data_IF_050416288765
#
_entry.id   IF_050416288765
#
_cell.length_a   1.000
_cell.length_b   1.000
_cell.length_c   1.000
_cell.angle_alpha   90.00
_cell.angle_beta   90.00
_cell.angle_gamma   90.00
#
_symmetry.space_group_name_H-M   'P 1'
#
loop_
_entity.id
_entity.type
_entity.pdbx_description
1 polymer ?
#
# COMPACT_ATOMS: atom_id res chain seq x y z
N UNK A 1 -20.78 8.22 2.91
CA UNK A 1 -19.71 7.82 2.16
C UNK A 1 -18.70 7.67 2.78
N UNK A 2 -18.52 6.97 3.19
CA UNK A 2 -16.84 6.66 3.79
C UNK A 2 -15.83 6.24 2.79
N UNK A 3 -14.82 7.05 2.67
CA UNK A 3 -13.54 6.88 1.49
C UNK A 3 -11.99 6.97 1.76
N UNK A 4 -11.67 6.12 1.83
CA UNK A 4 -10.00 5.88 2.68
C UNK A 4 -8.96 6.31 1.29
N UNK A 5 -8.36 7.52 1.60
CA UNK A 5 -7.74 8.23 0.65
C UNK A 5 -6.21 8.07 0.73
N UNK A 6 -5.88 7.09 2.03
CA UNK A 6 -4.56 6.91 2.23
C UNK A 6 -3.86 6.76 1.00
N UNK A 7 -4.01 5.66 0.35
CA UNK A 7 -3.20 5.76 -0.95
C UNK A 7 -3.66 6.41 -1.98
N UNK A 8 -2.90 7.84 -2.24
CA UNK A 8 -3.24 8.21 -3.87
C UNK A 8 -2.06 8.02 -4.98
N UNK A 9 -2.96 8.20 -5.85
CA UNK A 9 -2.08 7.51 -6.88
C UNK A 9 -0.88 8.60 -7.21
N UNK A 10 0.46 7.78 -7.35
CA UNK A 10 1.41 8.60 -7.29
C UNK A 10 2.11 9.39 -8.59
N UNK A 11 1.09 8.32 -9.42
CA UNK A 11 1.16 9.02 -10.89
C UNK A 11 0.81 10.52 -11.27
N UNK A 12 -0.66 10.49 -10.47
CA UNK A 12 -1.25 11.81 -11.25
C UNK A 12 -2.01 12.20 -9.82
N UNK A 13 -0.58 13.07 -8.94
CA UNK A 13 -1.23 13.30 -7.55
C UNK A 13 -2.17 14.72 -8.02
N UNK A 14 -1.83 15.63 -8.84
CA UNK A 14 -2.68 16.67 -9.20
C UNK A 14 -3.70 16.45 -9.75
N UNK A 15 -3.74 15.36 -10.31
CA UNK A 15 -5.18 15.21 -10.89
C UNK A 15 -6.20 14.84 -10.39
N UNK A 16 -5.64 14.54 -9.37
CA UNK A 16 -6.65 13.16 -8.19
C UNK A 16 -7.64 14.07 -7.34
N UNK A 17 -8.64 13.88 -7.64
CA UNK A 17 -10.31 14.72 -7.01
C UNK A 17 -10.86 13.53 -6.00
N UNK A 18 -10.48 14.05 -4.98
CA UNK A 18 -10.79 13.20 -3.63
C UNK A 18 -12.55 13.41 -3.34
N UNK A 19 -13.13 12.45 -3.01
CA UNK A 19 -14.81 11.89 -2.78
C UNK A 19 -14.86 13.74 -2.20
N UNK A 20 -14.44 13.87 -1.28
CA UNK A 20 -14.41 15.07 -0.39
C UNK A 20 -15.33 16.27 -1.35
N UNK A 21 -14.41 16.40 -2.72
CA UNK A 21 -14.62 17.75 -3.97
C UNK A 21 -15.97 17.42 -4.57
N UNK A 22 -16.28 15.80 -4.48
CA UNK A 22 -17.70 15.93 -5.49
C UNK A 22 -18.74 15.39 -4.46
N UNK A 23 -18.68 15.35 -3.36
CA UNK A 23 -20.16 14.51 -2.51
C UNK A 23 -19.80 15.22 -1.15
N UNK A 24 -20.72 16.31 -0.76
CA UNK A 24 -20.96 17.05 0.20
C UNK A 24 -20.81 15.88 1.31
N UNK A 25 -21.93 15.18 1.48
CA UNK A 25 -21.74 14.23 2.60
C UNK A 25 -20.68 12.84 2.29
N UNK A 26 -19.83 13.05 2.01
CA UNK A 26 -18.12 12.18 2.30
C UNK A 26 -17.44 12.32 3.41
N UNK A 27 -17.52 11.34 4.08
CA UNK A 27 -16.18 11.31 4.78
C UNK A 27 -15.05 10.56 4.66
N UNK A 28 -14.04 11.26 4.33
CA UNK A 28 -12.71 11.06 3.80
C UNK A 28 -11.60 10.51 5.02
N UNK A 29 -10.93 9.77 4.67
CA UNK A 29 -9.94 9.39 5.70
C UNK A 29 -8.37 9.67 4.82
N UNK A 30 -7.52 10.27 4.87
CA UNK A 30 -6.16 10.18 4.86
C UNK A 30 -5.29 10.85 5.44
N UNK A 31 -3.53 10.03 5.05
CA UNK A 31 -2.72 10.17 6.38
C UNK A 31 -1.30 10.47 5.70
N UNK A 32 -0.34 11.28 6.19
CA UNK A 32 0.99 10.51 6.05
C UNK A 32 2.03 9.43 6.32
N UNK A 33 0.83 8.13 6.17
CA UNK A 33 1.58 7.21 6.69
C UNK A 33 2.24 6.22 4.59
N UNK A 34 1.01 6.22 4.11
CA UNK A 34 1.07 5.76 2.48
C UNK A 34 1.88 6.29 1.66
N UNK A 35 1.12 7.50 0.93
CA UNK A 35 1.24 8.12 -0.33
C UNK A 35 3.03 8.92 0.23
N UNK A 36 3.26 9.28 1.52
CA UNK A 36 4.12 10.43 1.98
C UNK A 36 5.25 9.75 2.59
N UNK A 37 5.28 8.08 2.86
CA UNK A 37 6.13 7.28 3.58
C UNK A 37 6.44 7.41 4.87
N UNK A 38 5.60 7.96 5.41
CA UNK A 38 5.73 8.59 6.91
C UNK A 38 5.15 7.83 7.87
N UNK A 39 5.25 6.53 8.16
CA UNK A 39 3.94 5.71 8.54
C UNK A 39 4.52 5.31 10.47
N UNK A 40 5.61 6.51 10.55
CA UNK A 40 6.01 6.57 12.22
C UNK A 40 5.66 7.62 12.62
N UNK A 41 4.81 8.41 12.38
CA UNK A 41 4.18 9.40 12.70
C UNK A 41 3.15 9.83 13.24
N UNK A 42 2.63 8.48 12.82
CA UNK A 42 1.20 8.25 13.44
C UNK A 42 0.18 9.72 13.15
N UNK A 43 0.16 9.85 12.05
CA UNK A 43 -0.76 11.14 11.72
C UNK A 43 -1.51 11.24 10.88
N UNK A 44 -2.96 11.21 10.74
CA UNK A 44 -3.78 11.27 9.63
C UNK A 44 -4.83 12.40 9.61
N UNK A 45 -6.07 12.38 9.11
CA UNK A 45 -6.96 13.28 9.15
C UNK A 45 -8.46 12.94 8.68
N UNK A 46 -9.29 13.34 8.95
CA UNK A 46 -10.57 13.31 8.39
C UNK A 46 -11.29 14.91 7.99
N UNK A 47 -11.81 14.45 6.26
CA UNK A 47 -12.23 15.74 5.78
C UNK A 47 -13.91 15.00 5.70
N UNK A 48 -14.80 15.75 6.21
CA UNK A 48 -16.36 15.08 6.75
C UNK A 48 -17.18 17.03 6.97
N UNK A 49 -18.43 16.82 6.52
CA UNK A 49 -18.89 18.07 6.69
C UNK A 49 -19.12 18.69 8.64
N UNK A 50 -19.15 19.85 8.74
CA UNK A 50 -19.31 20.31 10.07
C UNK A 50 -19.98 19.00 11.56
N UNK A 51 -21.16 19.05 10.84
CA UNK A 51 -22.03 18.05 11.80
C UNK A 51 -20.73 16.57 12.26
N UNK A 52 -20.28 15.72 11.32
CA UNK A 52 -19.98 14.74 11.60
C UNK A 52 -18.35 15.26 11.77
N UNK A 53 -17.60 16.49 11.22
CA UNK A 53 -16.81 16.74 11.85
C UNK A 53 -16.50 16.50 13.61
N UNK A 54 -17.74 17.62 14.52
CA UNK A 54 -18.10 18.02 15.53
C UNK A 54 -18.17 16.34 16.49
N UNK A 55 -18.68 15.62 15.77
CA UNK A 55 -18.84 14.28 16.20
C UNK A 55 -18.08 13.98 16.94
N UNK A 56 -16.74 13.57 15.56
CA UNK A 56 -15.71 12.57 15.76
C UNK A 56 -15.11 13.08 16.80
N UNK A 57 -14.48 15.09 16.65
CA UNK A 57 -14.07 15.72 17.89
C UNK A 57 -14.52 15.33 19.59
N UNK A 58 -15.96 15.06 19.34
CA UNK A 58 -16.34 15.00 20.73
C UNK A 58 -16.11 13.44 21.47
N UNK A 59 -15.96 12.79 20.17
CA UNK A 59 -15.13 10.80 20.57
C UNK A 59 -13.67 10.85 20.51
N UNK A 60 -13.08 11.58 20.07
CA UNK A 60 -11.62 12.13 20.40
C UNK A 60 -10.86 12.15 21.35
N UNK A 61 -12.02 12.83 22.04
CA UNK A 61 -11.59 13.56 23.77
C UNK A 61 -11.34 12.05 24.71
N UNK A 62 -11.66 11.11 24.48
CA UNK A 62 -12.38 9.89 25.25
C UNK A 62 -11.36 8.75 24.62
N UNK A 63 -10.93 8.79 23.18
CA UNK A 63 -10.05 7.91 22.69
C UNK A 63 -8.63 8.21 22.69
N UNK A 64 -8.38 9.64 22.30
CA UNK A 64 -6.87 10.14 22.19
C UNK A 64 -6.47 11.43 22.90
N UNK A 65 -7.37 11.80 22.65
CA UNK A 65 -7.15 13.51 23.51
C UNK A 65 -6.60 14.84 22.53
N UNK A 66 -4.89 14.00 22.42
CA UNK A 66 -4.24 14.75 21.58
C UNK A 66 -3.13 14.26 20.54
N UNK A 67 -2.70 14.65 19.72
CA UNK A 67 -1.96 13.81 19.31
C UNK A 67 -0.22 14.54 19.93
N UNK A 68 0.61 13.41 19.63
CA UNK A 68 2.01 13.90 20.16
C UNK A 68 2.67 15.13 19.46
N UNK A 69 3.27 16.13 20.16
CA UNK A 69 3.99 17.53 19.61
C UNK A 69 5.01 16.81 18.86
N UNK A 70 5.87 16.18 19.15
CA UNK A 70 6.94 15.71 17.59
C UNK A 70 5.90 14.79 16.62
N UNK A 71 5.09 14.17 16.86
CA UNK A 71 4.33 13.32 15.79
C UNK A 71 3.20 14.51 14.42
N UNK A 72 3.36 15.79 14.84
CA UNK A 72 2.73 16.63 14.42
C UNK A 72 3.61 17.83 13.57
N UNK A 73 4.41 17.73 14.28
CA UNK A 73 5.25 18.37 13.78
C UNK A 73 6.46 18.05 12.61
N UNK A 74 6.43 16.21 13.02
CA UNK A 74 6.70 16.00 11.73
C UNK A 74 5.83 15.65 10.70
N UNK A 75 4.98 15.68 10.72
CA UNK A 75 3.81 15.06 9.81
C UNK A 75 3.53 16.95 9.30
N UNK A 76 3.70 17.88 9.61
CA UNK A 76 3.62 19.29 9.01
C UNK A 76 5.13 19.73 8.33
N UNK A 77 5.75 19.54 8.81
CA UNK A 77 7.36 19.01 7.53
C UNK A 77 7.20 18.24 6.45
N UNK A 78 6.66 17.25 6.93
CA UNK A 78 6.26 16.69 5.22
C UNK A 78 5.60 16.82 4.57
N UNK A 79 4.53 17.72 5.19
CA UNK A 79 3.59 17.80 4.14
C UNK A 79 4.09 19.65 3.57
N UNK A 80 4.66 20.21 3.80
CA UNK A 80 5.48 21.62 3.79
C UNK A 80 6.56 21.05 2.47
N UNK A 81 7.09 19.96 2.63
CA UNK A 81 7.97 19.16 2.03
C UNK A 81 7.75 18.75 0.96
N UNK A 82 6.38 18.23 0.58
CA UNK A 82 5.44 17.00 0.07
C UNK A 82 6.44 17.01 -1.24
N UNK A 83 6.29 17.73 -2.12
CA UNK A 83 7.01 17.54 -3.71
C UNK A 83 8.45 16.95 -4.00
N UNK A 84 9.30 17.04 -2.59
CA UNK A 84 10.41 16.48 -3.01
C UNK A 84 10.26 14.88 -2.22
N UNK A 85 9.44 14.52 -1.57
CA UNK A 85 8.87 13.10 -0.84
C UNK A 85 8.27 12.92 -1.97
N UNK A 86 7.58 13.27 -2.78
CA UNK A 86 6.39 12.91 -3.68
C UNK A 86 7.64 12.38 -5.12
N UNK A 87 8.41 13.08 -5.10
CA UNK A 87 9.29 12.71 -6.29
C UNK A 87 10.24 11.68 -6.14
N UNK A 88 10.78 11.30 -4.65
CA UNK A 88 11.97 10.06 -4.64
C UNK A 88 10.97 9.45 -4.37
N UNK A 89 9.37 9.23 -3.88
CA UNK A 89 8.55 7.84 -3.76
C UNK A 89 8.24 7.79 -5.11
N UNK A 90 7.74 8.54 -5.69
CA UNK A 90 7.47 7.93 -7.55
C UNK A 90 8.35 6.89 -8.02
N UNK A 91 10.02 8.11 -7.78
CA UNK A 91 11.05 7.16 -8.62
C UNK A 91 11.43 5.99 -7.75
N UNK A 92 11.04 5.53 -6.93
CA UNK A 92 10.97 3.66 -5.73
C UNK A 92 9.93 2.95 -6.70
N UNK A 93 8.66 3.70 -6.81
CA UNK A 93 7.84 3.18 -6.71
C UNK A 93 7.66 2.63 -8.44
N UNK A 94 8.12 3.66 -9.17
CA UNK A 94 7.75 2.86 -10.36
C UNK A 94 8.54 2.26 -10.80
N UNK A 95 10.50 2.59 -10.33
CA UNK A 95 11.23 1.76 -10.60
C UNK A 95 10.78 0.17 -10.33
N UNK A 96 10.85 0.12 -9.12
CA UNK A 96 10.67 -1.33 -8.38
C UNK A 96 9.02 -1.96 -9.20
N UNK A 97 8.55 -0.96 -9.47
CA UNK A 97 7.25 -1.58 -10.33
C UNK A 97 7.41 -2.15 -12.06
N UNK A 98 8.18 -1.43 -12.51
CA UNK A 98 8.83 -2.04 -13.64
C UNK A 98 9.98 -3.11 -13.53
N UNK A 99 10.81 -3.70 -12.62
CA UNK A 99 11.36 -4.82 -11.92
C UNK A 99 10.44 -5.87 -11.83
N UNK A 100 9.23 -5.19 -11.28
CA UNK A 100 8.26 -6.52 -10.82
C UNK A 100 7.35 -6.98 -12.14
N UNK A 101 7.11 -5.79 -13.19
CA UNK A 101 5.98 -6.54 -14.10
C UNK A 101 7.63 -7.13 -14.95
N UNK A 102 8.81 -6.66 -15.56
CA UNK A 102 9.78 -7.46 -16.07
C UNK A 102 9.63 -8.78 -15.48
N UNK A 103 9.52 -9.13 -14.39
CA UNK A 103 10.28 -10.31 -13.57
C UNK A 103 8.41 -11.16 -13.87
N UNK A 104 7.49 -10.57 -13.54
CA UNK A 104 6.22 -11.33 -13.87
C UNK A 104 5.97 -11.51 -15.28
N UNK A 105 6.44 -11.04 -16.33
CA UNK A 105 6.61 -11.41 -17.99
C UNK A 105 7.08 -12.58 -18.19
N UNK A 106 7.92 -13.38 -17.15
CA UNK A 106 8.92 -14.26 -17.18
C UNK A 106 8.35 -15.21 -16.73
N UNK A 107 7.15 -15.06 -15.76
CA UNK A 107 6.35 -16.14 -15.67
C UNK A 107 4.97 -16.42 -16.25
N UNK A 108 4.30 -18.24 -16.19
CA UNK A 108 3.53 -18.51 -16.09
C UNK A 108 2.67 -18.65 -15.33
N UNK A 109 3.16 -18.98 -13.87
CA UNK A 109 1.69 -18.76 -12.76
C UNK A 109 1.61 -17.85 -11.93
N UNK A 110 1.53 -16.59 -12.74
CA UNK A 110 1.82 -14.95 -11.60
C UNK A 110 1.02 -14.54 -12.94
N UNK A 111 0.50 -13.24 -12.07
CA UNK A 111 -0.46 -12.18 -12.95
C UNK A 111 -0.92 -11.51 -12.37
N UNK A 112 -0.57 -10.30 -12.83
CA UNK A 112 -1.57 -8.84 -12.53
C UNK A 112 -2.14 -7.39 -13.14
N UNK A 113 -2.85 -7.51 -12.70
CA UNK A 113 -3.45 -5.82 -13.68
C UNK A 113 -2.22 -4.83 -12.60
N UNK A 114 -0.98 -4.55 -13.32
CA UNK A 114 -0.11 -3.38 -13.41
C UNK A 114 -0.91 -2.19 -12.28
N UNK A 115 0.08 -2.11 -10.80
CA UNK A 115 -0.57 -0.75 -10.17
C UNK A 115 -0.35 0.61 -10.95
N UNK A 116 -1.29 1.81 -10.81
CA UNK A 116 -1.19 2.93 -11.60
C UNK A 116 -0.08 3.89 -10.78
N UNK A 117 0.77 3.46 -9.71
CA UNK A 117 1.24 4.38 -8.70
C UNK A 117 1.06 4.18 -7.49
N UNK A 118 0.61 2.74 -6.74
CA UNK A 118 0.53 2.63 -5.69
C UNK A 118 1.82 1.46 -5.25
N UNK A 119 1.97 1.62 -3.93
CA UNK A 119 3.33 1.15 -3.08
C UNK A 119 2.81 -0.56 -3.09
N UNK A 120 1.80 -0.78 -3.50
CA UNK A 120 1.71 -2.49 -3.65
C UNK A 120 0.20 -2.89 -4.05
N UNK A 121 0.39 -3.86 -4.65
CA UNK A 121 -0.31 -5.03 -5.87
C UNK A 121 -0.97 -6.25 -4.90
N UNK A 122 -1.90 -6.87 -6.02
CA UNK A 122 -2.29 -8.27 -5.39
C UNK A 122 -1.78 -8.70 -7.13
N UNK A 123 -1.24 -10.15 -6.89
CA UNK A 123 -0.64 -10.77 -7.57
C UNK A 123 -1.49 -12.09 -7.62
N UNK A 124 -2.11 -12.62 -9.02
CA UNK A 124 -2.86 -14.02 -8.80
C UNK A 124 -2.13 -15.08 -9.22
N UNK A 125 -2.25 -16.26 -8.52
CA UNK A 125 -0.84 -17.13 -8.66
C UNK A 125 -1.94 -18.30 -9.15
N UNK A 126 -1.33 -19.05 -10.00
CA UNK A 126 -1.58 -20.49 -10.80
C UNK A 126 -0.89 -21.59 -9.92
N UNK A 127 -1.71 -21.95 -8.90
CA UNK A 127 -1.08 -22.86 -7.93
C UNK A 127 -2.20 -23.81 -7.67
N UNK A 128 -1.58 -25.43 -7.49
CA UNK A 128 -3.12 -26.31 -6.88
C UNK A 128 -2.97 -25.89 -5.50
N UNK A 129 -1.78 -25.41 -4.56
CA UNK A 129 -2.02 -25.32 -3.36
C UNK A 129 -2.52 -24.48 -3.11
N UNK A 130 -3.10 -24.13 -1.69
CA UNK A 130 -3.96 -23.09 -0.69
C UNK A 130 -3.23 -21.69 -0.61
N UNK A 131 -3.43 -20.49 -0.95
CA UNK A 131 -2.65 -19.73 -1.00
C UNK A 131 -2.12 -19.24 0.48
N UNK A 132 -2.80 -19.17 1.48
CA UNK A 132 -2.21 -19.17 3.02
C UNK A 132 -1.47 -20.12 3.21
N UNK A 133 -1.70 -21.36 2.76
CA UNK A 133 -0.24 -23.18 3.35
C UNK A 133 0.72 -22.08 2.41
N UNK A 134 0.64 -21.34 0.77
CA UNK A 134 2.04 -21.02 0.24
C UNK A 134 2.48 -20.15 0.48
N UNK A 135 1.43 -19.09 1.32
CA UNK A 135 2.12 -18.26 1.95
C UNK A 135 3.38 -18.33 3.30
N UNK A 136 2.62 -19.08 3.87
CA UNK A 136 2.93 -19.64 5.05
C UNK A 136 4.52 -20.63 4.46
N UNK A 137 4.35 -21.21 3.84
CA UNK A 137 5.75 -22.01 3.41
C UNK A 137 6.84 -21.68 2.69
N UNK A 138 6.43 -20.34 1.85
CA UNK A 138 7.61 -19.53 0.98
C UNK A 138 7.96 -18.49 2.36
N UNK A 139 7.22 -18.25 3.61
CA UNK A 139 8.09 -17.61 4.72
C UNK A 139 8.98 -18.82 5.23
N UNK A 140 8.17 -19.57 5.60
CA UNK A 140 9.09 -20.67 6.07
C UNK A 140 10.50 -20.92 6.05
N UNK A 141 10.42 -21.59 4.29
CA UNK A 141 11.76 -22.05 3.72
C UNK A 141 12.60 -20.62 2.77
N UNK A 142 12.04 -19.87 2.82
CA UNK A 142 12.34 -18.74 1.79
C UNK A 142 12.77 -17.24 2.26
N UNK A 143 12.21 -16.97 3.40
CA UNK A 143 11.94 -15.80 3.90
C UNK A 143 11.32 -14.72 3.59
N UNK A 144 10.67 -15.05 2.47
CA UNK A 144 9.67 -14.26 1.65
C UNK A 144 7.95 -14.04 2.03
N UNK A 145 7.96 -12.64 2.52
CA UNK A 145 6.65 -12.46 3.10
C UNK A 145 5.79 -11.67 2.28
N UNK A 146 4.69 -12.73 1.74
CA UNK A 146 3.54 -12.53 1.26
C UNK A 146 2.42 -12.17 1.79
N UNK A 147 1.43 -11.41 1.57
CA UNK A 147 -0.12 -11.81 2.76
C UNK A 147 -0.84 -12.44 1.68
N UNK A 148 -1.50 -13.67 1.94
CA UNK A 148 -2.22 -14.47 1.15
C UNK A 148 -3.76 -13.49 0.91
N UNK A 149 -3.83 -13.93 -0.24
CA UNK A 149 -5.43 -13.42 -1.00
C UNK A 149 -6.72 -13.45 0.09
N UNK A 150 -6.74 -14.78 0.54
CA UNK A 150 -7.71 -15.06 1.45
C UNK A 150 -7.53 -14.13 2.41
N UNK A 151 -7.06 -13.54 3.31
CA UNK A 151 -7.46 -12.54 4.00
C UNK A 151 -7.98 -11.51 3.70
N UNK A 152 -8.02 -11.05 2.01
CA UNK A 152 -9.05 -10.12 1.60
C UNK A 152 -9.97 -10.74 1.07
N UNK A 153 -10.63 -11.73 1.31
CA UNK A 153 -11.76 -12.64 0.30
C UNK A 153 -11.00 -12.95 -0.99
N UNK A 154 -10.10 -12.15 -1.51
CA UNK A 154 -9.57 -12.50 -2.91
C UNK A 154 -8.76 -13.80 -2.78
N UNK A 155 -9.21 -15.01 -2.55
CA UNK A 155 -8.45 -16.27 -3.11
C UNK A 155 -7.26 -16.44 -3.97
N UNK A 156 -6.69 -17.45 -4.58
CA UNK A 156 -6.06 -17.78 -5.26
C UNK A 156 -4.71 -16.39 -5.51
N UNK A 157 -4.07 -16.30 -4.93
CA UNK A 157 -3.64 -14.95 -4.98
C UNK A 157 -2.78 -14.31 -3.73
N UNK A 158 -1.61 -13.21 -3.68
CA UNK A 158 -1.20 -12.90 -2.61
C UNK A 158 -1.39 -11.07 -2.94
N UNK A 159 -0.98 -10.56 -1.70
CA UNK A 159 -0.64 -9.00 -1.81
C UNK A 159 0.86 -8.66 -1.91
N UNK A 160 1.39 -8.44 -3.07
CA UNK A 160 2.68 -8.09 -2.89
C UNK A 160 2.88 -6.68 -2.90
N UNK A 161 3.93 -6.34 -1.57
CA UNK A 161 4.28 -5.04 -1.58
C UNK A 161 6.10 -4.56 -2.07
N UNK A 162 6.07 -4.01 -3.10
CA UNK A 162 7.09 -3.92 -3.91
C UNK A 162 7.90 -2.90 -3.34
N UNK A 163 7.90 -1.87 -2.46
CA UNK A 163 8.79 -0.38 -2.18
C UNK A 163 9.58 -0.93 -1.22
N UNK A 164 10.49 -2.46 -1.50
CA UNK A 164 11.88 -1.91 -0.61
C UNK A 164 13.14 -1.73 -1.55
N UNK A 165 13.91 -2.37 -1.00
CA UNK A 165 15.14 -1.48 -1.57
C UNK A 165 15.15 -2.40 -2.84
N UNK A 166 15.97 -2.21 -3.96
CA UNK A 166 15.92 -3.21 -5.32
C UNK A 166 15.95 -4.33 -5.06
N UNK A 167 17.42 -4.48 -4.56
CA UNK A 167 17.90 -5.76 -3.81
C UNK A 167 17.50 -6.88 -3.57
N UNK A 168 16.38 -6.07 -2.58
CA UNK A 168 15.09 -7.00 -1.73
C UNK A 168 14.47 -7.12 -2.50
N UNK A 169 13.69 -6.47 -3.37
CA UNK A 169 12.80 -6.88 -3.81
C UNK A 169 13.11 -7.88 -5.19
N UNK A 170 14.25 -7.87 -5.89
CA UNK A 170 14.70 -8.41 -6.59
C UNK A 170 15.14 -10.43 -6.43
N UNK A 171 15.59 -10.10 -5.05
CA UNK A 171 16.06 -11.23 -4.27
C UNK A 171 15.04 -11.95 -3.99
N UNK A 172 13.99 -11.22 -3.52
CA UNK A 172 12.55 -11.90 -2.94
C UNK A 172 11.55 -12.34 -3.93
N UNK A 173 11.63 -11.85 -5.30
CA UNK A 173 11.08 -12.05 -6.43
C UNK A 173 11.84 -13.43 -7.10
N UNK A 174 12.99 -13.21 -6.99
CA UNK A 174 13.79 -14.97 -7.64
C UNK A 174 13.33 -15.54 -6.69
N UNK A 175 13.64 -15.80 -5.39
CA UNK A 175 13.18 -16.88 -4.59
C UNK A 175 11.45 -16.74 -4.52
N UNK A 176 10.75 -15.96 -4.84
CA UNK A 176 9.21 -16.56 -5.10
C UNK A 176 9.73 -17.43 -6.45
N UNK A 177 10.34 -17.31 -7.58
CA UNK A 177 9.92 -18.10 -8.78
C UNK A 177 10.54 -19.35 -8.43
N UNK A 178 11.75 -19.37 -7.90
CA UNK A 178 12.25 -20.86 -7.50
C UNK A 178 10.62 -21.98 -6.72
N UNK A 179 10.33 -21.12 -6.27
CA UNK A 179 9.08 -22.34 -5.38
C UNK A 179 8.07 -22.38 -6.26
N UNK A 180 7.50 -21.40 -6.93
CA UNK A 180 6.61 -21.68 -8.18
C UNK A 180 7.09 -22.64 -8.73
N UNK A 181 8.37 -22.97 -9.25
CA UNK A 181 8.67 -24.01 -10.74
C UNK A 181 8.98 -25.03 -9.75
N UNK A 182 8.52 -25.48 -8.81
CA UNK A 182 8.54 -26.67 -7.65
C UNK A 182 7.21 -27.33 -8.54
N UNK A 183 6.05 -26.65 -8.67
CA UNK A 183 4.82 -26.92 -9.37
C UNK A 183 4.62 -27.50 -10.62
N UNK A 184 6.31 -27.43 -11.51
CA UNK A 184 5.96 -27.98 -13.01
C UNK A 184 7.03 -29.22 -12.75
N UNK A 185 6.91 -29.27 -12.08
CA UNK A 185 7.77 -31.15 -11.77
C UNK A 185 6.67 -32.15 -11.31
#
# INVERSE_FOLDING_TARGET
MLCDEVYLPLENTEDFMSMADVYEKAIVTNSVSKTYSTPAARVGWVVADEEVSNRIRTYRDYTMICGGVFNDALATYVLEHKDKILERNRDIVFGNRDIAQAWIDTQHRVSWTAPQGVSTSFIQLDIPEDDEEFCKRLLAERGVLLVPGSRFELPCGARLGYCASEDVLREGLRLLGEVLAEFDR
#
